data_IF_487103618667
#
_entry.id   IF_487103618667
#
_cell.length_a   1.000
_cell.length_b   1.000
_cell.length_c   1.000
_cell.angle_alpha   90.00
_cell.angle_beta   90.00
_cell.angle_gamma   90.00
#
_symmetry.space_group_name_H-M   'P 1'
#
loop_
_entity.id
_entity.type
_entity.pdbx_description
1 polymer ?
#
# COMPACT_ATOMS: atom_id res chain seq x y z
N UNK A 1 4.84 1.57 1.27
CA UNK A 1 6.17 0.57 1.03
C UNK A 1 5.25 -0.57 0.79
N UNK A 2 5.60 -1.82 0.20
CA UNK A 2 5.20 -3.07 -0.13
C UNK A 2 6.43 -3.84 0.90
N UNK A 3 7.10 -3.66 1.98
CA UNK A 3 8.14 -4.05 2.51
C UNK A 3 7.74 -4.02 4.13
N UNK A 4 8.24 -4.97 4.56
CA UNK A 4 8.53 -4.82 5.96
C UNK A 4 9.81 -4.39 6.89
N UNK A 5 9.93 -4.24 8.02
CA UNK A 5 10.90 -3.34 8.84
C UNK A 5 11.97 -4.40 9.22
N UNK A 6 11.76 -5.70 8.42
CA UNK A 6 12.94 -7.23 8.57
C UNK A 6 13.81 -6.67 7.53
N UNK A 7 13.00 -6.04 6.43
CA UNK A 7 13.95 -5.96 5.03
C UNK A 7 15.50 -4.65 5.58
N UNK A 8 16.33 -4.72 6.19
CA UNK A 8 17.60 -4.07 5.94
C UNK A 8 18.33 -3.29 4.99
N UNK A 9 18.53 -2.18 4.44
CA UNK A 9 19.14 -1.47 3.84
C UNK A 9 18.31 -1.00 2.39
N UNK A 10 17.11 -1.59 2.40
CA UNK A 10 16.20 -1.12 0.99
C UNK A 10 15.02 -1.13 1.24
N UNK A 11 13.92 -0.89 0.73
CA UNK A 11 12.50 -0.74 0.60
C UNK A 11 12.17 -0.80 -0.44
N UNK A 12 10.57 -1.08 -0.74
CA UNK A 12 10.07 -2.14 -2.30
C UNK A 12 8.85 -0.60 -2.16
N UNK A 13 8.57 0.07 -3.44
CA UNK A 13 7.21 0.53 -3.70
C UNK A 13 6.90 0.14 -4.91
N UNK A 14 5.31 -0.40 -4.82
CA UNK A 14 4.67 -0.37 -6.10
C UNK A 14 4.16 0.68 -6.55
N UNK A 15 4.76 1.33 -7.77
CA UNK A 15 3.72 2.54 -8.48
C UNK A 15 3.38 2.31 -9.81
N UNK A 16 2.01 2.30 -9.66
CA UNK A 16 1.36 2.36 -10.79
C UNK A 16 1.35 3.70 -12.36
N UNK A 17 1.92 3.37 -13.25
CA UNK A 17 2.47 4.15 -14.32
C UNK A 17 1.46 4.93 -14.71
N UNK A 18 0.93 6.24 -14.78
CA UNK A 18 0.09 6.91 -15.58
C UNK A 18 0.63 8.11 -16.52
N UNK A 19 0.85 7.79 -18.00
CA UNK A 19 1.34 8.26 -18.80
C UNK A 19 0.32 9.49 -19.28
N UNK A 20 1.30 10.38 -19.81
CA UNK A 20 0.24 11.83 -20.79
C UNK A 20 -0.39 11.10 -21.84
N UNK A 21 -1.83 11.59 -22.17
CA UNK A 21 -2.57 11.70 -23.26
C UNK A 21 -3.24 10.32 -23.25
N UNK A 22 -2.89 9.55 -22.03
CA UNK A 22 -4.38 7.96 -22.23
C UNK A 22 -5.28 7.97 -21.72
N UNK A 23 -5.55 9.03 -20.64
CA UNK A 23 -6.90 9.05 -20.39
C UNK A 23 -7.34 11.06 -21.12
N UNK A 24 -8.65 11.10 -21.13
CA UNK A 24 -9.12 12.15 -21.89
C UNK A 24 -9.22 12.83 -20.41
N UNK A 25 -9.70 12.82 -19.64
CA UNK A 25 -10.18 13.12 -18.23
C UNK A 25 -8.77 13.61 -17.54
N UNK A 26 -7.01 12.92 -17.92
CA UNK A 26 -6.32 13.43 -17.20
C UNK A 26 -5.14 13.52 -18.09
N UNK A 27 -5.11 14.57 -19.11
CA UNK A 27 -4.25 14.39 -20.40
C UNK A 27 -2.93 14.46 -19.96
N UNK A 28 -2.57 15.28 -18.89
CA UNK A 28 -1.28 15.19 -18.27
C UNK A 28 -0.34 13.85 -17.82
N UNK A 29 -1.52 12.83 -17.13
CA UNK A 29 -1.21 11.62 -16.65
C UNK A 29 -0.36 12.28 -15.24
N UNK A 30 0.27 10.92 -14.43
CA UNK A 30 0.79 11.24 -13.08
C UNK A 30 1.66 11.58 -13.17
N UNK A 31 2.31 13.15 -12.88
CA UNK A 31 3.15 13.97 -12.86
C UNK A 31 4.55 12.75 -11.79
N UNK A 32 3.92 12.31 -10.72
CA UNK A 32 5.50 11.63 -9.78
C UNK A 32 5.60 10.52 -10.68
N UNK A 33 4.18 9.42 -11.12
CA UNK A 33 4.81 8.26 -11.83
C UNK A 33 5.49 8.36 -12.63
N UNK A 34 5.14 9.08 -13.58
CA UNK A 34 6.09 9.37 -14.89
C UNK A 34 7.19 10.19 -14.53
N UNK A 35 7.13 10.74 -13.70
CA UNK A 35 8.92 11.37 -12.73
C UNK A 35 9.73 9.99 -12.21
N UNK A 36 8.96 9.04 -11.72
CA UNK A 36 9.96 7.79 -10.85
C UNK A 36 10.40 7.03 -12.48
N UNK A 37 9.45 6.92 -13.19
CA UNK A 37 9.51 6.04 -14.39
C UNK A 37 10.76 6.18 -15.23
N UNK A 38 11.16 7.50 -15.27
CA UNK A 38 12.35 8.36 -15.86
C UNK A 38 13.61 7.88 -15.21
N UNK A 39 13.40 7.90 -14.41
CA UNK A 39 14.96 7.73 -13.38
C UNK A 39 15.78 6.67 -13.58
N UNK A 40 16.80 6.97 -13.45
CA UNK A 40 18.15 5.90 -13.86
C UNK A 40 18.73 5.33 -12.76
N UNK A 41 18.19 3.70 -12.24
CA UNK A 41 18.70 3.26 -11.06
C UNK A 41 20.01 3.34 -10.69
N UNK A 42 20.94 4.02 -9.79
CA UNK A 42 22.11 3.92 -9.47
C UNK A 42 22.86 5.35 -9.63
N UNK A 43 21.69 6.29 -10.11
CA UNK A 43 22.38 7.64 -10.78
C UNK A 43 21.52 8.57 -10.28
N UNK A 44 20.17 8.36 -10.49
CA UNK A 44 19.35 9.51 -9.66
C UNK A 44 19.17 8.99 -7.97
N UNK A 45 18.43 10.00 -7.25
CA UNK A 45 18.22 9.80 -6.14
C UNK A 45 16.84 10.77 -5.61
N UNK A 46 16.17 10.20 -4.43
CA UNK A 46 14.80 11.02 -4.79
C UNK A 46 14.71 10.79 -2.92
N UNK A 47 14.53 12.00 -2.12
CA UNK A 47 13.83 12.30 -0.92
C UNK A 47 12.75 11.71 -0.20
N UNK A 48 12.58 10.86 0.58
CA UNK A 48 11.95 9.90 1.13
C UNK A 48 11.80 10.31 2.77
N UNK A 49 10.06 10.93 2.96
CA UNK A 49 9.92 10.89 4.46
C UNK A 49 8.89 10.32 4.89
N UNK A 50 8.99 9.83 6.23
CA UNK A 50 8.18 8.93 7.06
C UNK A 50 8.56 8.86 8.00
N UNK A 51 7.80 7.91 9.21
CA UNK A 51 6.63 7.51 8.77
C UNK A 51 5.62 8.44 9.04
N UNK A 52 4.23 8.17 7.99
CA UNK A 52 3.52 9.49 7.81
C UNK A 52 2.06 8.75 7.92
N UNK A 53 0.96 8.72 8.87
CA UNK A 53 -0.23 7.95 8.35
C UNK A 53 -1.36 8.07 10.00
N UNK A 54 -2.31 7.75 9.89
CA UNK A 54 -3.00 7.87 11.48
C UNK A 54 -3.61 6.64 11.91
N UNK A 55 -3.32 4.95 10.75
CA UNK A 55 -3.56 3.95 11.28
C UNK A 55 -2.48 3.18 11.84
N UNK A 56 -2.22 2.43 12.63
CA UNK A 56 -0.75 1.51 13.12
C UNK A 56 -1.66 0.64 13.64
N UNK A 57 -1.36 -0.85 12.63
CA UNK A 57 -1.91 -2.37 13.42
C UNK A 57 -0.25 -2.55 14.42
N UNK A 58 -0.37 -2.93 15.43
CA UNK A 58 0.35 -3.30 16.69
C UNK A 58 0.36 -4.43 16.57
N UNK A 59 0.06 -5.76 15.90
CA UNK A 59 -0.90 -7.18 16.13
C UNK A 59 -2.08 -7.35 16.98
N UNK A 60 -2.08 -8.85 16.83
CA UNK A 60 -2.61 -9.40 17.68
C UNK A 60 -4.32 -8.58 17.88
N UNK A 61 -4.80 -8.07 16.96
CA UNK A 61 -6.07 -7.57 16.30
C UNK A 61 -6.19 -5.71 17.03
N UNK A 62 -4.92 -5.30 17.13
CA UNK A 62 -4.54 -4.20 18.11
C UNK A 62 -4.71 -3.03 16.95
N UNK A 63 -5.54 -2.02 16.80
CA UNK A 63 -5.24 -1.20 16.26
C UNK A 63 -5.19 0.02 16.62
N UNK A 64 -3.78 1.01 16.32
CA UNK A 64 -4.53 2.56 17.09
C UNK A 64 -4.90 3.21 15.45
N UNK A 65 -5.78 4.47 16.40
CA UNK A 65 -6.19 5.17 15.45
C UNK A 65 -6.17 6.85 15.82
N UNK A 66 -5.31 7.40 14.99
CA UNK A 66 -4.76 8.73 15.74
C UNK A 66 -6.21 9.52 15.01
N UNK A 67 -7.37 9.66 15.71
CA UNK A 67 -8.47 10.32 15.94
C UNK A 67 -8.53 12.33 16.47
N UNK A 68 -9.22 12.82 16.03
CA UNK A 68 -9.38 13.75 17.55
C UNK A 68 -9.74 13.49 18.96
N UNK A 69 -9.79 12.62 19.09
CA UNK A 69 -10.12 11.66 20.56
C UNK A 69 -9.14 10.33 20.18
N UNK A 70 -7.80 10.11 20.70
CA UNK A 70 -7.43 8.70 20.47
C UNK A 70 -8.20 7.70 21.13
N UNK A 71 -8.16 6.65 20.03
CA UNK A 71 -8.78 5.57 20.30
C UNK A 71 -8.17 4.21 19.96
N UNK A 72 -7.73 3.70 20.88
CA UNK A 72 -6.96 2.53 20.22
C UNK A 72 -8.41 1.21 19.83
N UNK A 73 -7.84 0.70 19.23
CA UNK A 73 -9.34 -0.23 18.84
C UNK A 73 -8.37 -1.96 19.36
N UNK A 74 -9.17 -2.72 20.49
CA UNK A 74 -8.50 -3.86 20.56
C UNK A 74 -9.28 -4.88 20.67
N UNK A 75 -8.87 -5.95 20.44
CA UNK A 75 -9.64 -7.40 20.49
C UNK A 75 -10.52 -7.31 18.88
N UNK A 76 -9.89 -7.06 17.63
CA UNK A 76 -10.58 -7.26 16.70
C UNK A 76 -9.96 -8.41 16.04
N UNK A 77 -10.87 -9.19 15.61
CA UNK A 77 -10.87 -10.62 15.38
C UNK A 77 -11.18 -10.81 13.97
N UNK A 78 -12.13 -9.98 12.98
CA UNK A 78 -12.29 -9.50 12.01
C UNK A 78 -12.00 -8.85 11.59
N UNK A 79 -11.11 -8.67 9.92
CA UNK A 79 -10.82 -7.03 9.43
C UNK A 79 -11.60 -7.17 8.35
N UNK A 80 -12.31 -6.45 7.85
CA UNK A 80 -12.65 -6.31 6.40
C UNK A 80 -12.05 -5.29 5.56
N UNK A 81 -11.60 -5.42 4.81
CA UNK A 81 -10.85 -4.39 3.63
C UNK A 81 -11.26 -4.07 2.42
N UNK A 82 -11.48 -2.93 1.91
CA UNK A 82 -12.08 -2.46 0.45
C UNK A 82 -10.27 -1.83 -0.24
N UNK A 83 -9.99 -2.45 -1.52
CA UNK A 83 -9.11 -1.77 -2.09
C UNK A 83 -9.57 -1.64 -3.44
N UNK A 84 -8.97 -0.29 -4.23
CA UNK A 84 -9.28 0.24 -5.42
C UNK A 84 -7.63 0.88 -6.03
N UNK A 85 -7.34 -0.06 -7.74
CA UNK A 85 -6.01 0.47 -7.52
C UNK A 85 -5.23 0.34 -6.89
N UNK A 86 -4.14 1.09 -6.95
CA UNK A 86 -3.11 1.17 -6.26
C UNK A 86 -3.24 1.58 -4.64
N UNK A 87 -4.34 1.42 -4.17
CA UNK A 87 -5.25 1.87 -2.76
C UNK A 87 -5.10 0.35 -2.03
N UNK A 88 -4.65 -0.79 -2.93
CA UNK A 88 -4.03 -2.04 -2.20
C UNK A 88 -2.68 -2.05 -1.17
N UNK A 89 -2.28 -1.12 -2.04
CA UNK A 89 -0.88 -1.36 -0.79
C UNK A 89 -0.40 -1.04 0.67
N UNK A 90 -1.35 -0.47 1.04
CA UNK A 90 -1.63 -0.21 2.34
C UNK A 90 -2.43 -1.50 3.64
N UNK A 91 -3.37 -2.46 2.38
CA UNK A 91 -3.68 -3.59 3.35
C UNK A 91 -2.61 -4.78 2.95
N UNK A 92 -2.19 -4.41 2.08
CA UNK A 92 -0.68 -5.98 1.74
C UNK A 92 -0.07 -5.51 3.04
N UNK A 93 0.63 -4.31 3.55
CA UNK A 93 1.78 -4.35 4.85
C UNK A 93 1.19 -4.80 5.49
N UNK A 94 -0.40 -4.87 5.93
CA UNK A 94 -1.25 -5.24 7.28
C UNK A 94 -1.31 -7.26 6.91
N UNK A 95 -1.48 -7.30 5.61
CA UNK A 95 -1.86 -8.80 5.16
C UNK A 95 -0.15 -9.88 5.52
N UNK A 96 0.44 -8.64 4.99
CA UNK A 96 2.34 -9.57 5.20
C UNK A 96 2.01 -9.67 6.22
N UNK A 97 2.27 -8.70 7.59
CA UNK A 97 2.78 -8.73 8.82
C UNK A 97 1.41 -9.78 9.69
N UNK A 98 0.30 -10.00 9.28
CA UNK A 98 -0.40 -11.31 9.67
C UNK A 98 0.47 -12.43 9.37
N UNK A 99 0.57 -12.62 8.18
CA UNK A 99 0.91 -13.86 7.71
C UNK A 99 1.69 -14.26 7.95
N UNK A 100 3.28 -13.01 8.01
CA UNK A 100 4.28 -13.73 8.96
C UNK A 100 4.84 -13.99 10.26
N UNK A 101 3.72 -13.10 11.17
CA UNK A 101 3.83 -13.33 12.56
C UNK A 101 3.23 -14.51 13.24
N UNK A 102 2.11 -14.81 12.25
CA UNK A 102 1.19 -15.88 12.22
C UNK A 102 0.25 -15.61 13.42
N UNK A 103 -0.30 -14.30 13.06
CA UNK A 103 -1.54 -13.52 13.68
C UNK A 103 -2.79 -14.12 13.47
N UNK A 104 -4.05 -14.16 14.71
CA UNK A 104 -5.29 -14.79 14.43
C UNK A 104 -6.13 -14.26 13.70
N UNK A 105 -5.77 -13.26 13.15
CA UNK A 105 -6.80 -11.73 12.81
C UNK A 105 -7.61 -12.25 11.47
N UNK A 106 -8.65 -12.87 11.18
CA UNK A 106 -9.38 -12.78 10.18
C UNK A 106 -9.25 -11.57 9.44
N UNK A 107 -9.24 -12.14 7.99
CA UNK A 107 -8.95 -11.18 7.20
C UNK A 107 -9.89 -11.41 5.49
N UNK A 108 -10.53 -10.33 5.25
CA UNK A 108 -11.31 -10.33 4.07
C UNK A 108 -10.99 -9.30 3.24
N UNK A 109 -10.79 -9.43 2.00
CA UNK A 109 -10.31 -8.42 1.25
C UNK A 109 -11.34 -8.44 -0.36
N UNK A 110 -11.85 -7.11 -0.66
CA UNK A 110 -12.75 -6.87 -1.78
C UNK A 110 -11.44 -6.10 -2.87
N UNK A 111 -11.23 -6.66 -3.52
CA UNK A 111 -10.34 -5.55 -4.31
C UNK A 111 -11.11 -5.07 -5.83
N UNK A 112 -11.04 -3.74 -6.44
CA UNK A 112 -11.87 -3.57 -7.17
C UNK A 112 -10.73 -2.36 -8.40
N UNK A 113 -10.93 -3.45 -9.46
CA UNK A 113 -10.12 -2.87 -10.60
C UNK A 113 -10.60 -2.76 -12.07
N UNK A 114 -10.20 -1.77 -13.26
CA UNK A 114 -11.06 -1.85 -14.56
C UNK A 114 -10.80 -2.68 -15.44
N UNK A 115 -9.49 -3.38 -15.40
CA UNK A 115 -9.68 -4.74 -16.07
C UNK A 115 -8.48 -5.85 -15.48
N UNK A 116 -8.76 -6.98 -15.39
CA UNK A 116 -7.89 -7.65 -15.01
C UNK A 116 -6.41 -7.57 -14.75
N UNK A 117 -6.14 -7.09 -15.70
CA UNK A 117 -4.76 -7.05 -16.24
C UNK A 117 -4.19 -5.62 -15.12
N UNK A 118 -4.98 -5.11 -14.76
CA UNK A 118 -4.75 -3.71 -13.58
C UNK A 118 -4.74 -4.01 -12.12
N UNK A 119 -4.77 -5.23 -11.87
CA UNK A 119 -4.75 -5.82 -10.61
C UNK A 119 -3.47 -6.24 -10.13
N UNK A 120 -2.94 -4.63 -9.22
CA UNK A 120 -1.76 -4.71 -8.92
C UNK A 120 -1.69 -5.68 -7.56
N UNK A 121 -0.17 -6.58 -7.38
CA UNK A 121 0.09 -7.47 -6.82
C UNK A 121 -0.75 -8.82 -6.87
N UNK A 122 -1.65 -9.02 -7.91
CA UNK A 122 -2.44 -10.36 -8.01
C UNK A 122 -1.52 -11.79 -8.71
N UNK A 123 -2.17 -12.73 -9.12
CA UNK A 123 -1.67 -13.76 -9.28
C UNK A 123 -1.07 -13.56 -10.74
N UNK A 124 0.38 -13.53 -10.92
CA UNK A 124 0.90 -13.10 -12.43
C UNK A 124 0.70 -14.55 -12.83
N UNK A 125 0.01 -15.20 -13.69
CA UNK A 125 0.33 -16.26 -14.39
C UNK A 125 1.00 -16.05 -15.57
#
# INVERSE_FOLDING_TARGET
>A
PVTLDDRYGSFQLVVKIYPSGQDERHPDGGWMSQYLDKMVPGVDSINVMGPVGRLTYKGHGIFDIVRSECQSCNGIKNLGMVAGGTGITPHYQIIQYVLKNKDELNMSLLCANRTPDDVLLGLQG
#
